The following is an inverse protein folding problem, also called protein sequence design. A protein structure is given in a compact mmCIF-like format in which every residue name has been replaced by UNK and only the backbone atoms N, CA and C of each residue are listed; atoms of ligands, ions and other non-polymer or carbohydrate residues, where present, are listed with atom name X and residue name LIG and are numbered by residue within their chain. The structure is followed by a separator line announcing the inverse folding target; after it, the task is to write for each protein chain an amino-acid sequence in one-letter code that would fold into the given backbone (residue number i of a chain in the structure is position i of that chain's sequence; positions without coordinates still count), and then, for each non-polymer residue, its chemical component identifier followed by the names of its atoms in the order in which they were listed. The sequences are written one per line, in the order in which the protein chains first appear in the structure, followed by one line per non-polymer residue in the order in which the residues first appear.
data_IF_454457211697
#
_entry.id   IF_454457211697
#
_cell.length_a   1.000
_cell.length_b   1.000
_cell.length_c   1.000
_cell.angle_alpha   90.00
_cell.angle_beta   90.00
_cell.angle_gamma   90.00
#
_symmetry.space_group_name_H-M   'P 1'
#
loop_
_entity.id
_entity.type
_entity.pdbx_description
1 polymer ?
#
# COMPACT_ATOMS: atom_id res chain seq x y z
N UNK A 1 24.13 -19.07 -28.94
CA UNK A 1 22.98 -18.98 -28.71
C UNK A 1 22.18 -17.34 -28.18
N UNK A 2 20.98 -17.53 -28.19
CA UNK A 2 20.50 -16.22 -28.21
C UNK A 2 19.10 -16.43 -26.63
N UNK A 3 18.68 -15.77 -25.63
CA UNK A 3 17.95 -15.91 -24.88
C UNK A 3 16.73 -14.27 -25.28
N UNK A 4 15.85 -15.26 -24.76
CA UNK A 4 14.80 -13.94 -24.80
C UNK A 4 13.77 -14.49 -23.40
N UNK A 5 13.40 -12.94 -23.11
CA UNK A 5 12.88 -12.74 -21.84
C UNK A 5 11.15 -12.80 -22.14
N UNK A 6 10.42 -14.17 -21.79
CA UNK A 6 9.40 -13.63 -22.31
C UNK A 6 7.92 -13.77 -20.91
N UNK A 7 6.93 -13.07 -20.76
CA UNK A 7 5.77 -12.92 -19.43
C UNK A 7 6.51 -12.63 -18.41
N UNK A 8 7.79 -11.69 -18.46
CA UNK A 8 7.97 -11.22 -16.91
C UNK A 8 6.97 -10.47 -15.83
N UNK A 9 7.23 -10.77 -14.63
CA UNK A 9 6.49 -10.02 -13.65
C UNK A 9 7.64 -9.07 -13.26
N UNK A 10 6.99 -8.09 -13.61
CA UNK A 10 7.90 -6.65 -13.03
C UNK A 10 7.51 -6.23 -11.61
N UNK A 11 8.53 -5.47 -11.10
CA UNK A 11 8.18 -5.02 -9.41
C UNK A 11 8.40 -3.72 -10.20
N UNK A 12 7.75 -2.81 -9.11
CA UNK A 12 7.98 -1.52 -9.10
C UNK A 12 8.76 -0.94 -7.89
N UNK A 13 10.12 -0.74 -7.49
CA UNK A 13 10.76 -0.38 -6.35
C UNK A 13 11.15 1.09 -6.28
N UNK A 14 11.14 2.00 -5.32
CA UNK A 14 11.54 3.34 -5.24
C UNK A 14 11.61 3.36 -4.10
N UNK A 15 12.21 5.20 -3.55
CA UNK A 15 12.34 5.51 -2.43
C UNK A 15 11.82 7.16 -2.45
N UNK A 16 11.16 7.52 -0.87
CA UNK A 16 10.50 8.60 -1.13
C UNK A 16 11.50 9.61 0.05
N UNK A 17 12.27 8.78 0.35
CA UNK A 17 13.12 9.62 1.42
C UNK A 17 14.31 10.75 0.47
N UNK A 18 14.49 11.14 -0.64
CA UNK A 18 14.93 11.94 -1.26
C UNK A 18 13.60 12.79 -2.08
N UNK A 19 12.49 13.09 -1.48
CA UNK A 19 11.64 13.82 -2.40
C UNK A 19 11.62 14.95 -1.46
N UNK A 20 11.29 16.21 -1.37
CA UNK A 20 11.16 17.07 -1.30
C UNK A 20 9.78 17.03 -0.09
N UNK A 21 10.01 17.21 1.21
CA UNK A 21 8.94 17.45 2.35
C UNK A 21 8.93 16.20 3.16
N UNK A 22 9.21 14.74 2.02
CA UNK A 22 8.64 13.38 2.75
C UNK A 22 9.44 13.25 4.10
N UNK A 23 10.31 14.06 4.68
CA UNK A 23 11.17 14.26 5.98
C UNK A 23 10.46 14.03 6.71
N UNK A 24 9.37 15.39 6.79
CA UNK A 24 8.50 16.08 7.87
C UNK A 24 7.14 15.06 7.95
N UNK A 25 6.65 14.84 6.53
CA UNK A 25 5.37 13.86 6.63
C UNK A 25 5.77 12.71 7.31
N UNK A 26 7.10 12.08 6.51
CA UNK A 26 7.30 10.64 7.49
C UNK A 26 7.16 10.55 8.71
N UNK A 27 7.45 11.62 9.55
CA UNK A 27 7.38 11.46 10.78
C UNK A 27 6.26 11.84 11.45
N UNK A 28 5.26 12.87 10.52
CA UNK A 28 4.17 12.67 11.02
C UNK A 28 3.07 11.40 10.74
N UNK A 29 3.45 10.96 9.79
CA UNK A 29 2.81 9.64 9.73
C UNK A 29 3.18 8.40 10.68
N UNK A 30 4.78 8.41 10.91
CA UNK A 30 4.95 7.27 12.00
C UNK A 30 4.62 7.38 13.46
N UNK A 31 4.41 8.49 13.62
CA UNK A 31 3.64 9.03 15.13
C UNK A 31 2.33 8.65 15.41
N UNK A 32 1.17 9.08 13.86
CA UNK A 32 -0.03 8.72 13.86
C UNK A 32 0.01 7.01 13.63
N UNK A 33 0.81 6.58 12.92
CA UNK A 33 0.49 5.00 13.28
C UNK A 33 0.49 4.11 14.54
N UNK A 34 1.87 5.20 15.56
CA UNK A 34 2.41 4.94 16.91
C UNK A 34 0.58 4.92 17.42
N UNK A 35 0.19 6.31 17.67
CA UNK A 35 -1.49 6.30 18.16
C UNK A 35 -1.68 5.42 17.93
N UNK A 36 -2.48 5.31 16.49
CA UNK A 36 -2.89 4.57 16.03
C UNK A 36 -3.02 2.99 16.14
N UNK A 37 -2.01 2.40 16.75
CA UNK A 37 -1.73 1.18 17.14
C UNK A 37 -1.81 1.13 18.92
N UNK A 38 -1.87 1.75 19.79
CA UNK A 38 -2.31 2.13 20.99
C UNK A 38 -3.69 2.44 21.69
N UNK A 39 -4.10 3.58 20.70
CA UNK A 39 -5.66 3.97 20.59
C UNK A 39 -6.88 3.93 20.21
N UNK A 40 -6.53 3.32 18.82
CA UNK A 40 -7.86 2.45 18.14
C UNK A 40 -8.63 1.17 19.12
N UNK A 41 -9.19 1.12 19.68
CA UNK A 41 -9.86 0.17 20.37
C UNK A 41 -10.24 -0.72 19.61
N UNK A 42 -11.19 -0.38 18.69
CA UNK A 42 -11.59 -1.28 17.63
C UNK A 42 -11.18 -1.87 17.16
N UNK A 43 -9.61 -1.51 16.28
CA UNK A 43 -8.66 -2.41 15.52
C UNK A 43 -8.20 -3.26 16.58
N UNK A 44 -7.48 -2.63 17.62
CA UNK A 44 -7.20 -3.52 18.56
C UNK A 44 -7.64 -4.83 18.83
N UNK A 45 -9.67 -4.93 19.51
CA UNK A 45 -10.03 -5.80 19.35
C UNK A 45 -10.38 -6.58 18.26
N UNK A 46 -10.86 -5.88 17.03
CA UNK A 46 -10.28 -6.92 16.27
C UNK A 46 -9.27 -7.75 15.56
N UNK A 47 -8.13 -7.40 15.92
CA UNK A 47 -6.59 -7.66 15.56
C UNK A 47 -6.41 -8.62 17.18
N UNK A 48 -7.24 -8.83 18.04
CA UNK A 48 -7.39 -9.83 19.25
C UNK A 48 -7.92 -10.77 18.45
N UNK A 49 -8.90 -10.89 18.29
CA UNK A 49 -10.11 -11.57 17.83
C UNK A 49 -9.68 -12.56 16.59
N UNK A 50 -8.95 -12.03 16.06
CA UNK A 50 -8.63 -12.55 14.69
C UNK A 50 -7.29 -13.23 14.62
N UNK A 51 -6.41 -12.90 15.89
CA UNK A 51 -5.25 -13.42 16.05
C UNK A 51 -3.97 -12.41 15.33
N UNK A 52 -4.70 -11.65 15.30
CA UNK A 52 -3.29 -10.84 13.95
C UNK A 52 -1.74 -10.45 14.89
N UNK A 53 -0.93 -10.66 14.42
CA UNK A 53 0.23 -10.60 14.88
C UNK A 53 0.81 -9.42 14.99
N UNK A 54 0.34 -8.51 15.99
CA UNK A 54 0.17 -6.72 16.49
C UNK A 54 -1.00 -6.53 15.68
N UNK A 55 -0.94 -4.99 15.28
CA UNK A 55 -2.12 -3.99 14.91
C UNK A 55 -1.99 -3.98 13.43
N UNK A 56 -3.86 -3.85 13.13
CA UNK A 56 -3.87 -3.31 11.51
C UNK A 56 -5.09 -2.80 11.65
N UNK A 57 -5.03 -1.13 11.00
CA UNK A 57 -6.57 -0.31 10.81
C UNK A 57 -7.45 -1.51 9.99
N UNK A 58 -6.89 -2.27 9.28
CA UNK A 58 -7.94 -2.66 8.67
C UNK A 58 -9.40 -3.20 8.77
N UNK A 59 -9.31 -3.48 10.04
CA UNK A 59 -10.55 -4.11 10.36
C UNK A 59 -11.59 -2.74 11.12
N UNK A 60 -10.87 -1.54 11.49
CA UNK A 60 -11.58 -0.73 11.73
C UNK A 60 -11.81 0.90 11.27
N UNK A 61 -10.40 0.96 10.77
CA UNK A 61 -10.50 2.68 9.46
C UNK A 61 -10.46 2.42 8.09
N UNK A 62 -11.61 2.77 7.87
CA UNK A 62 -11.37 2.22 6.03
C UNK A 62 -11.24 3.66 5.59
N UNK A 63 -11.14 4.95 6.22
CA UNK A 63 -11.58 6.07 5.57
C UNK A 63 -10.18 6.77 5.96
N UNK A 64 -8.97 6.77 5.93
CA UNK A 64 -7.60 7.15 6.57
C UNK A 64 -7.13 8.07 5.80
N UNK A 65 -7.05 8.07 4.55
CA UNK A 65 -7.02 9.71 3.72
C UNK A 65 -8.09 11.10 4.08
N UNK A 66 -9.29 10.22 4.48
CA UNK A 66 -10.54 11.63 4.69
C UNK A 66 -9.98 12.15 5.70
N UNK A 67 -9.99 11.34 7.03
CA UNK A 67 -9.44 11.44 8.63
C UNK A 67 -8.31 12.32 8.72
N UNK A 68 -7.41 12.27 8.00
CA UNK A 68 -5.90 12.60 8.34
C UNK A 68 -5.28 12.92 7.43
N UNK A 69 -4.71 14.71 7.16
CA UNK A 69 -4.41 15.20 6.57
C UNK A 69 -2.70 14.22 5.57
N UNK A 70 -2.13 13.87 6.35
CA UNK A 70 -0.90 13.10 6.03
C UNK A 70 -1.13 12.19 5.08
N UNK A 71 -2.46 11.59 5.50
CA UNK A 71 -2.77 9.99 4.71
C UNK A 71 -2.88 10.27 3.48
N UNK A 72 -3.85 11.90 3.41
CA UNK A 72 -4.19 12.71 2.13
C UNK A 72 -2.87 12.74 1.53
N UNK A 73 -1.70 13.71 1.41
CA UNK A 73 -0.64 13.76 0.89
C UNK A 73 -0.30 12.41 0.81
N UNK A 74 0.06 11.74 1.83
CA UNK A 74 0.47 10.42 1.15
C UNK A 74 -0.43 9.46 0.54
N UNK A 75 -1.41 9.49 0.20
CA UNK A 75 -2.40 8.76 -0.93
C UNK A 75 -1.90 9.80 -2.32
N UNK A 76 -1.77 11.06 -2.46
CA UNK A 76 -1.48 11.52 -3.49
C UNK A 76 -0.04 11.45 -4.56
N UNK A 77 0.94 11.26 -3.26
CA UNK A 77 2.22 10.12 -3.89
C UNK A 77 1.78 8.90 -4.53
N UNK A 78 1.03 8.33 -3.61
CA UNK A 78 0.88 6.81 -3.82
C UNK A 78 -0.04 6.70 -5.40
N UNK A 79 -0.97 7.76 -5.57
CA UNK A 79 -1.52 8.22 -6.74
C UNK A 79 -0.56 8.38 -7.39
N UNK A 80 0.48 8.99 -7.33
CA UNK A 80 1.65 9.30 -8.74
C UNK A 80 2.36 8.32 -9.14
N UNK A 81 3.09 7.02 -7.72
CA UNK A 81 3.28 6.11 -8.60
C UNK A 81 2.77 5.05 -8.79
N UNK A 82 1.96 4.78 -9.07
CA UNK A 82 0.98 4.12 -9.16
C UNK A 82 0.68 4.16 -10.85
N UNK A 83 -0.05 5.27 -11.15
CA UNK A 83 0.46 6.14 -12.60
C UNK A 83 1.39 5.52 -13.03
N UNK A 84 2.47 5.63 -12.45
CA UNK A 84 4.29 5.64 -12.85
C UNK A 84 4.41 4.34 -13.50
N UNK A 85 3.80 3.53 -12.37
CA UNK A 85 4.23 2.15 -12.27
C UNK A 85 2.67 1.02 -13.70
N UNK A 86 1.87 1.44 -13.74
CA UNK A 86 0.81 1.44 -15.14
C UNK A 86 1.14 1.52 -16.32
N UNK A 87 1.83 2.89 -16.07
CA UNK A 87 2.68 3.40 -17.16
C UNK A 87 3.57 2.32 -18.04
N UNK A 88 4.78 1.97 -17.06
CA UNK A 88 5.83 1.04 -17.29
C UNK A 88 5.08 -0.58 -17.17
N UNK A 89 4.32 -0.66 -16.91
CA UNK A 89 3.67 -2.13 -17.43
C UNK A 89 2.98 -2.07 -18.79
N UNK A 90 2.73 -0.74 -19.13
CA UNK A 90 1.81 -0.19 -20.51
C UNK A 90 0.89 -0.64 -20.34
N UNK A 91 0.10 -0.89 -19.42
CA UNK A 91 -1.36 -0.89 -19.02
C UNK A 91 -2.32 -0.08 -19.92
N UNK A 92 -3.11 -0.29 -20.75
CA UNK A 92 -4.16 0.63 -21.50
C UNK A 92 -5.66 0.51 -20.46
N UNK A 93 -5.39 1.59 -20.30
CA UNK A 93 -6.37 1.60 -18.64
C UNK A 93 -7.57 3.04 -19.10
N UNK A 94 -8.67 3.07 -19.10
CA UNK A 94 -9.80 3.99 -19.29
C UNK A 94 -9.49 5.17 -18.19
N UNK A 95 -8.92 5.09 -17.39
CA UNK A 95 -8.56 5.84 -16.16
C UNK A 95 -7.17 5.78 -15.71
N UNK A 96 -6.66 6.82 -15.15
CA UNK A 96 -5.48 6.72 -14.00
C UNK A 96 -5.66 5.50 -12.83
N UNK A 97 -4.93 4.79 -12.76
CA UNK A 97 -5.41 4.36 -11.04
C UNK A 97 -5.20 5.33 -10.01
N UNK A 98 -5.99 5.09 -9.06
CA UNK A 98 -6.40 5.63 -8.17
C UNK A 98 -6.46 5.06 -6.38
N UNK A 99 -6.11 5.12 -5.78
CA UNK A 99 -5.96 4.25 -4.30
C UNK A 99 -7.62 4.20 -3.79
N UNK A 100 -7.16 3.27 -3.64
CA UNK A 100 -8.86 2.95 -3.00
C UNK A 100 -9.13 2.16 -1.46
N UNK A 101 -8.14 1.59 -1.26
CA UNK A 101 -8.34 1.05 0.56
C UNK A 101 -6.71 1.08 0.14
N UNK A 102 -6.59 1.36 1.66
CA UNK A 102 -5.25 2.14 2.99
C UNK A 102 -5.00 1.90 4.21
N UNK A 103 -4.75 0.75 4.64
CA UNK A 103 -4.40 0.78 6.23
C UNK A 103 -3.09 0.54 6.35
N UNK A 104 -2.86 0.75 8.10
CA UNK A 104 -1.58 0.65 8.75
C UNK A 104 -1.41 -0.97 9.49
N UNK A 105 -0.22 -1.41 9.40
CA UNK A 105 -0.20 -2.59 9.83
C UNK A 105 1.18 -2.01 10.94
N UNK A 106 1.65 -2.46 12.07
CA UNK A 106 2.13 -2.81 13.19
C UNK A 106 2.62 -3.88 13.58
N UNK A 107 3.52 -4.85 12.97
CA UNK A 107 3.69 -5.89 13.38
C UNK A 107 4.77 -6.24 14.60
N UNK A 108 4.42 -7.18 15.80
CA UNK A 108 5.17 -7.48 16.34
C UNK A 108 6.58 -8.35 16.37
N UNK A 109 7.63 -8.05 16.90
CA UNK A 109 8.65 -9.16 17.09
C UNK A 109 8.40 -10.49 16.43
N UNK A 110 8.49 -11.32 15.23
CA UNK A 110 8.46 -12.58 14.52
C UNK A 110 6.85 -12.89 13.85
N UNK A 111 6.15 -11.63 13.84
CA UNK A 111 4.60 -11.58 12.99
C UNK A 111 5.23 -10.89 12.35
N UNK A 112 3.61 -11.85 11.01
CA UNK A 112 3.91 -11.69 9.57
C UNK A 112 2.98 -11.80 8.96
N UNK A 113 2.83 -11.79 7.39
CA UNK A 113 1.59 -11.80 6.61
C UNK A 113 2.21 -13.13 6.05
N UNK A 114 1.02 -14.42 5.77
CA UNK A 114 1.08 -15.33 5.68
C UNK A 114 1.20 -14.78 3.69
N UNK A 115 1.25 -15.59 2.88
CA UNK A 115 1.43 -15.45 1.01
C UNK A 115 -0.26 -15.13 0.88
N UNK A 116 -0.59 -14.14 0.40
CA UNK A 116 -2.11 -13.74 -0.22
C UNK A 116 -2.05 -12.86 -1.28
N UNK A 117 -3.39 -12.91 -1.96
CA UNK A 117 -3.69 -12.30 -3.21
C UNK A 117 -4.62 -10.68 -2.77
N UNK A 118 -4.46 -9.63 -3.61
CA UNK A 118 -5.55 -8.71 -3.11
C UNK A 118 -6.89 -8.84 -4.58
N UNK A 119 -7.89 -9.28 -4.11
CA UNK A 119 -8.31 -9.63 -5.18
C UNK A 119 -9.51 -8.50 -5.77
N UNK A 120 -9.95 -8.30 -6.87
CA UNK A 120 -10.35 -6.26 -7.34
C UNK A 120 -9.40 -5.99 -7.21
N UNK A 121 -8.33 -5.39 -6.90
CA UNK A 121 -7.25 -4.67 -7.14
C UNK A 121 -6.53 -4.69 -8.58
N UNK A 122 -5.64 -3.81 -9.15
CA UNK A 122 -4.86 -3.88 -10.74
C UNK A 122 -3.63 -3.38 -10.75
N UNK A 123 -3.23 -2.89 -8.81
CA UNK A 123 -1.47 -3.04 -8.33
C UNK A 123 -2.53 -2.93 -6.84
N UNK A 124 -1.21 -3.25 -6.19
CA UNK A 124 -0.83 -3.50 -4.56
C UNK A 124 1.04 -3.00 -4.68
N UNK A 125 1.23 -1.66 -4.09
CA UNK A 125 2.36 -1.02 -3.67
C UNK A 125 2.40 -0.27 -1.91
N UNK A 126 3.40 -0.82 -0.89
CA UNK A 126 3.75 -1.02 0.48
C UNK A 126 4.15 0.39 0.57
N UNK A 127 4.45 0.91 2.13
CA UNK A 127 5.49 1.88 1.84
C UNK A 127 5.55 1.06 3.37
N UNK A 128 6.89 0.87 3.78
CA UNK A 128 7.76 0.78 4.75
C UNK A 128 7.94 2.20 5.55
N UNK A 129 7.10 2.40 6.73
CA UNK A 129 7.32 3.84 7.27
C UNK A 129 8.23 3.57 8.29
N UNK A 130 8.16 2.30 9.43
CA UNK A 130 9.52 1.71 10.26
C UNK A 130 10.39 0.74 10.01
N UNK A 131 11.37 0.22 9.68
CA UNK A 131 11.73 -1.06 9.95
C UNK A 131 12.99 -1.16 10.69
N UNK A 132 12.81 -1.91 12.14
CA UNK A 132 13.74 -2.35 12.93
C UNK A 132 15.08 -3.04 12.58
N UNK A 133 15.99 -2.66 13.09
CA UNK A 133 17.46 -3.10 12.97
C UNK A 133 17.03 -5.20 12.90
N UNK A 134 17.57 -5.92 12.13
CA UNK A 134 17.62 -7.59 12.08
C UNK A 134 16.31 -7.91 11.38
N UNK A 135 15.29 -6.86 10.95
CA UNK A 135 13.38 -7.35 10.14
C UNK A 135 13.70 -7.70 8.89
N UNK A 136 13.57 -8.58 8.26
CA UNK A 136 13.27 -9.30 6.66
C UNK A 136 12.03 -8.05 6.12
N UNK A 137 12.25 -7.63 5.82
CA UNK A 137 11.25 -7.48 4.70
C UNK A 137 10.83 -8.00 3.58
N UNK A 138 9.69 -8.23 3.04
CA UNK A 138 9.46 -8.83 1.66
C UNK A 138 10.58 -8.43 0.49
N UNK A 139 11.37 -9.36 0.39
CA UNK A 139 12.24 -8.82 -1.54
C UNK A 139 11.01 -8.64 -2.19
N UNK A 140 11.42 -7.50 -2.64
CA UNK A 140 10.30 -6.99 -3.54
C UNK A 140 9.44 -5.70 -2.56
N UNK A 141 10.10 -5.09 -2.40
CA UNK A 141 9.27 -3.27 -2.01
C UNK A 141 7.90 -3.07 -2.69
N UNK A 142 6.70 -3.20 -2.01
CA UNK A 142 5.28 -2.40 -2.46
C UNK A 142 3.98 -3.06 -2.92
N UNK A 143 2.77 -2.67 -1.68
CA UNK A 143 1.61 -3.26 -1.20
C UNK A 143 0.81 -2.27 -1.23
N UNK A 144 -0.20 -1.52 -2.18
CA UNK A 144 -0.98 -0.19 -2.74
C UNK A 144 -2.20 -0.80 -2.94
N UNK A 145 -3.66 -0.89 -2.43
CA UNK A 145 -4.41 -0.90 -3.01
C UNK A 145 -5.14 0.02 -3.73
N UNK A 146 -5.26 -0.24 -4.79
CA UNK A 146 -6.15 0.40 -6.26
C UNK A 146 -6.91 -0.51 -6.60
N UNK A 147 -7.96 0.18 -5.69
CA UNK A 147 -9.53 -0.75 -6.48
C UNK A 147 -10.12 -0.04 -7.68
N UNK A 148 -10.56 -1.05 -8.87
CA UNK A 148 -11.45 -0.03 -9.59
C UNK A 148 -12.80 0.57 -8.85
N UNK A 149 -12.75 2.07 -9.37
CA UNK A 149 -13.86 2.50 -9.30
C UNK A 149 -14.95 1.75 -10.40
N UNK A 150 -16.26 1.54 -10.30
CA UNK A 150 -16.88 1.33 -10.94
C UNK A 150 -17.68 2.03 -12.36
N UNK A 151 -17.61 1.15 -12.97
CA UNK A 151 -18.13 1.75 -14.72
C UNK A 151 -16.55 2.39 -15.12
N UNK A 152 -15.77 1.57 -16.11
CA UNK A 152 -15.82 1.68 -17.80
C UNK A 152 -15.46 0.14 -18.09
N UNK A 153 -16.09 -0.58 -18.80
CA UNK A 153 -15.73 -1.17 -19.69
C UNK A 153 -16.60 -0.28 -21.31
N UNK A 154 -15.91 0.46 -22.00
CA UNK A 154 -17.07 0.61 -23.04
C UNK A 154 -16.22 -0.52 -24.23
N UNK A 155 -16.92 -1.51 -23.83
CA UNK A 155 -17.04 -2.32 -25.26
C UNK A 155 -16.78 -1.91 -26.28
N UNK A 156 -15.98 -2.29 -27.29
CA UNK A 156 -15.54 -1.78 -28.41
C UNK A 156 -14.39 -2.36 -29.00
N UNK A 157 -14.31 -3.28 -29.61
CA UNK A 157 -13.82 -3.63 -30.95
C UNK A 157 -12.97 -5.07 -31.05
N UNK A 158 -12.98 -5.64 -32.36
CA UNK A 158 -13.57 -6.23 -33.23
C UNK A 158 -13.85 -7.71 -32.59
#
# INVERSE_FOLDING_TARGET
MALRTLFPTQIYETSLAADKGWAALHEEILDLCLVMGEEDEAGIQWCADNHYPGYTSYGSINDLPLRFPEFAELKRILDKHAAAYAKALHFNLARKPRLDNLWVNILMPGGGHTGHIHPHSIISGTIYIHIPEGASVMPGRFIIMIRRGSSIFSAEAP
#
